data_IF_308591517884
#
_entry.id   IF_308591517884
#
_cell.length_a   1.000
_cell.length_b   1.000
_cell.length_c   1.000
_cell.angle_alpha   90.00
_cell.angle_beta   90.00
_cell.angle_gamma   90.00
#
_symmetry.space_group_name_H-M   'P 1'
#
loop_
_entity.id
_entity.type
_entity.pdbx_description
1 polymer ?
#
# COMPACT_ATOMS: atom_id res chain seq x y z
N UNK A 1 -7.95 -10.70 -35.68
CA UNK A 1 -8.95 -10.92 -34.29
C UNK A 1 -9.22 -9.38 -34.04
N UNK A 2 -9.81 -8.55 -34.10
CA UNK A 2 -10.13 -7.31 -33.32
C UNK A 2 -9.76 -7.53 -32.27
N UNK A 3 -9.29 -6.51 -30.91
CA UNK A 3 -9.29 -6.56 -29.39
C UNK A 3 -10.82 -6.02 -29.28
N UNK A 4 -11.54 -6.98 -28.59
CA UNK A 4 -12.86 -6.92 -27.94
C UNK A 4 -13.35 -5.58 -27.63
N UNK A 5 -11.89 -4.73 -26.77
CA UNK A 5 -12.24 -3.53 -25.97
C UNK A 5 -11.91 -2.41 -26.87
N UNK A 6 -13.28 -2.03 -27.00
CA UNK A 6 -13.18 -0.73 -27.68
C UNK A 6 -13.12 0.87 -26.31
N UNK A 7 -12.68 1.63 -26.60
CA UNK A 7 -12.25 2.81 -26.18
C UNK A 7 -13.25 3.00 -24.69
N UNK A 8 -14.45 2.98 -25.48
CA UNK A 8 -15.51 3.21 -24.04
C UNK A 8 -15.56 2.13 -22.87
N UNK A 9 -15.01 0.67 -23.25
CA UNK A 9 -14.75 0.18 -21.83
C UNK A 9 -14.01 0.51 -21.22
N UNK A 10 -13.12 0.63 -22.03
CA UNK A 10 -11.73 0.96 -21.29
C UNK A 10 -11.94 1.93 -20.26
N UNK A 11 -12.17 3.11 -21.19
CA UNK A 11 -12.43 4.36 -19.78
C UNK A 11 -13.62 3.84 -18.72
N UNK A 12 -14.66 3.35 -19.21
CA UNK A 12 -15.62 2.58 -18.05
C UNK A 12 -15.00 2.18 -16.73
N UNK A 13 -13.79 0.93 -16.99
CA UNK A 13 -13.30 0.19 -16.27
C UNK A 13 -12.58 0.76 -15.10
N UNK A 14 -11.79 2.04 -16.20
CA UNK A 14 -10.50 2.97 -15.78
C UNK A 14 -11.20 3.63 -14.18
N UNK A 15 -13.03 4.25 -14.73
CA UNK A 15 -13.54 4.79 -13.85
C UNK A 15 -13.95 3.82 -12.35
N UNK A 16 -14.38 2.81 -12.70
CA UNK A 16 -14.80 1.97 -12.01
C UNK A 16 -13.90 1.49 -10.60
N UNK A 17 -12.64 1.04 -11.30
CA UNK A 17 -11.62 1.13 -10.18
C UNK A 17 -11.06 2.06 -10.02
N UNK A 18 -11.03 3.48 -10.16
CA UNK A 18 -10.92 4.74 -9.67
C UNK A 18 -11.41 4.63 -8.54
N UNK A 19 -12.76 4.63 -8.40
CA UNK A 19 -14.26 4.86 -7.38
C UNK A 19 -14.32 4.11 -6.64
N UNK A 20 -14.42 2.19 -7.03
CA UNK A 20 -14.43 1.03 -6.43
C UNK A 20 -13.18 0.81 -5.86
N UNK A 21 -12.14 0.73 -6.07
CA UNK A 21 -11.18 -0.29 -5.61
C UNK A 21 -11.15 -1.18 -4.60
N UNK A 22 -11.43 -0.47 -3.54
CA UNK A 22 -11.39 -1.06 -1.89
C UNK A 22 -12.25 -2.17 -1.70
N UNK A 23 -13.91 -2.20 -2.60
CA UNK A 23 -14.42 -3.22 -3.53
C UNK A 23 -14.29 -5.06 -4.82
N UNK A 24 -13.38 -4.18 -5.16
CA UNK A 24 -12.97 -5.24 -6.48
C UNK A 24 -11.87 -6.12 -5.89
N UNK A 25 -11.86 -7.13 -6.60
CA UNK A 25 -11.08 -8.23 -5.58
C UNK A 25 -10.17 -8.96 -7.39
N UNK A 26 -10.03 -10.11 -7.10
CA UNK A 26 -9.24 -10.88 -7.86
C UNK A 26 -9.95 -11.58 -8.72
N UNK A 27 -11.54 -11.90 -7.92
CA UNK A 27 -12.31 -12.94 -8.60
C UNK A 27 -13.12 -12.36 -9.60
N UNK A 28 -13.87 -13.34 -11.00
CA UNK A 28 -14.30 -12.48 -11.89
C UNK A 28 -15.90 -12.51 -11.48
N UNK A 29 -16.43 -13.14 -10.39
CA UNK A 29 -17.73 -13.53 -10.15
C UNK A 29 -17.93 -12.63 -8.87
N UNK A 30 -17.31 -12.29 -8.16
CA UNK A 30 -17.11 -11.05 -7.13
C UNK A 30 -17.32 -10.05 -7.75
N UNK A 31 -16.47 -9.62 -9.00
CA UNK A 31 -16.01 -8.35 -9.47
C UNK A 31 -17.10 -7.81 -10.26
N UNK A 32 -17.73 -9.17 -10.89
CA UNK A 32 -19.45 -9.15 -11.87
C UNK A 32 -20.20 -8.50 -10.94
N UNK A 33 -21.01 -8.79 -9.45
CA UNK A 33 -21.60 -8.88 -8.48
C UNK A 33 -21.27 -7.15 -8.39
N UNK A 34 -20.23 -6.86 -8.26
CA UNK A 34 -20.00 -5.37 -7.73
C UNK A 34 -20.06 -4.58 -9.19
N UNK A 35 -19.71 -5.09 -9.99
CA UNK A 35 -19.93 -4.25 -11.90
C UNK A 35 -21.99 -3.96 -11.70
N UNK A 36 -22.35 -4.89 -11.25
CA UNK A 36 -23.59 -4.79 -11.17
C UNK A 36 -24.34 -3.94 -10.59
N UNK A 37 -23.97 -3.85 -9.22
CA UNK A 37 -24.61 -2.84 -8.33
C UNK A 37 -24.39 -1.59 -8.60
N UNK A 38 -23.45 -1.46 -8.82
CA UNK A 38 -22.39 0.17 -8.69
C UNK A 38 -23.12 0.40 -10.56
N UNK A 39 -23.10 0.06 -11.70
CA UNK A 39 -23.42 0.49 -12.82
C UNK A 39 -24.78 -0.10 -13.60
N UNK A 40 -25.42 0.64 -14.05
CA UNK A 40 -26.50 0.07 -14.77
C UNK A 40 -25.69 -0.40 -16.44
N UNK A 41 -25.77 -1.10 -17.18
CA UNK A 41 -25.40 -1.88 -18.07
C UNK A 41 -26.53 -2.78 -18.66
N UNK A 42 -26.56 -2.59 -20.14
CA UNK A 42 -27.95 -2.83 -20.89
C UNK A 42 -28.03 -4.28 -20.96
N UNK A 43 -26.74 -4.29 -21.84
CA UNK A 43 -26.32 -6.06 -22.07
C UNK A 43 -24.94 -6.51 -21.24
N UNK A 44 -25.92 -7.79 -20.97
CA UNK A 44 -25.10 -8.92 -20.58
C UNK A 44 -24.19 -8.96 -21.10
N UNK A 45 -23.55 -9.30 -22.43
CA UNK A 45 -22.35 -9.26 -23.11
C UNK A 45 -21.47 -8.05 -23.10
N UNK A 46 -21.74 -7.08 -22.79
CA UNK A 46 -20.74 -5.69 -22.50
C UNK A 46 -20.33 -5.80 -20.90
N UNK A 47 -21.78 -6.33 -20.10
CA UNK A 47 -21.22 -6.66 -18.63
C UNK A 47 -20.32 -7.52 -18.34
N UNK A 48 -20.17 -8.59 -19.06
CA UNK A 48 -19.24 -9.59 -18.91
C UNK A 48 -17.56 -9.05 -18.91
N UNK A 49 -17.88 -8.52 -20.02
CA UNK A 49 -16.19 -8.27 -20.97
C UNK A 49 -16.01 -6.97 -19.98
N UNK A 50 -16.65 -6.07 -19.34
CA UNK A 50 -16.13 -4.96 -18.79
C UNK A 50 -15.67 -5.67 -17.08
N UNK A 51 -16.64 -6.73 -16.47
CA UNK A 51 -16.14 -7.24 -15.40
C UNK A 51 -14.71 -8.01 -15.46
N UNK A 52 -14.50 -8.88 -16.72
CA UNK A 52 -13.36 -9.40 -16.97
C UNK A 52 -12.31 -8.76 -17.12
N UNK A 53 -12.45 -7.63 -17.69
CA UNK A 53 -11.27 -6.68 -17.82
C UNK A 53 -11.02 -5.82 -16.23
N UNK A 54 -11.84 -5.85 -15.67
CA UNK A 54 -11.70 -4.99 -14.02
C UNK A 54 -10.90 -6.14 -13.54
N UNK A 55 -11.14 -7.32 -13.67
CA UNK A 55 -10.16 -8.51 -12.70
C UNK A 55 -8.82 -8.80 -13.58
N UNK A 56 -8.64 -8.11 -14.41
CA UNK A 56 -7.89 -8.44 -15.35
C UNK A 56 -6.88 -7.36 -15.01
N UNK A 57 -7.21 -5.95 -14.89
CA UNK A 57 -6.57 -4.50 -14.62
C UNK A 57 -6.05 -4.85 -13.13
N UNK A 58 -6.82 -5.69 -12.36
CA UNK A 58 -6.66 -5.32 -10.89
C UNK A 58 -5.61 -6.33 -10.28
N UNK A 59 -5.35 -7.29 -11.09
CA UNK A 59 -4.50 -8.39 -11.00
C UNK A 59 -2.90 -7.41 -11.65
N UNK A 60 -3.20 -6.21 -12.42
CA UNK A 60 -1.73 -6.11 -12.76
C UNK A 60 -1.34 -4.90 -11.80
N UNK A 61 -2.37 -4.42 -11.15
CA UNK A 61 -2.17 -3.17 -10.27
C UNK A 61 -1.77 -3.52 -9.11
N UNK A 62 -1.72 -4.56 -8.81
CA UNK A 62 -1.15 -5.95 -7.44
C UNK A 62 0.63 -5.93 -7.62
N UNK A 63 0.27 -6.27 -8.93
CA UNK A 63 2.05 -6.22 -9.50
C UNK A 63 2.72 -5.41 -9.59
N UNK A 64 1.99 -3.86 -10.51
CA UNK A 64 2.98 -2.52 -10.68
C UNK A 64 1.74 -1.87 -10.70
N UNK A 65 2.64 -0.42 -10.94
CA UNK A 65 1.52 0.61 -11.33
C UNK A 65 1.09 0.66 -12.47
N UNK A 66 0.17 0.34 -13.03
CA UNK A 66 -0.52 0.62 -14.58
C UNK A 66 -0.86 2.09 -14.87
N UNK A 67 -0.22 2.27 -16.29
CA UNK A 67 -0.70 3.82 -16.50
C UNK A 67 -1.46 4.14 -17.29
N UNK A 68 -1.62 5.65 -16.40
CA UNK A 68 -3.35 5.85 -16.77
C UNK A 68 -4.62 5.30 -15.38
N UNK A 69 -4.01 4.64 -14.60
CA UNK A 69 -5.03 4.81 -13.18
C UNK A 69 -4.57 5.21 -12.09
N UNK A 70 -5.30 6.49 -11.52
CA UNK A 70 -4.79 6.70 -10.61
C UNK A 70 -5.57 6.48 -9.30
N UNK A 71 -4.85 6.00 -8.27
CA UNK A 71 -5.25 5.40 -6.93
C UNK A 71 -5.53 6.02 -5.77
N UNK A 72 -6.38 6.98 -4.86
CA UNK A 72 -6.30 8.26 -4.52
C UNK A 72 -5.59 7.35 -3.11
N UNK A 73 -6.39 6.18 -2.94
CA UNK A 73 -6.58 5.31 -1.53
C UNK A 73 -4.45 5.18 -0.90
N UNK A 74 -3.96 4.84 -2.47
CA UNK A 74 -2.86 3.94 -2.42
C UNK A 74 -1.54 5.60 -2.48
N UNK A 75 -2.02 6.70 -3.31
CA UNK A 75 -1.29 7.87 -3.17
C UNK A 75 -1.66 8.21 -1.47
N UNK A 76 -2.81 8.37 -0.97
CA UNK A 76 -2.58 9.06 0.16
C UNK A 76 -2.30 8.42 1.28
N UNK A 77 -2.28 6.64 1.44
CA UNK A 77 -1.06 6.09 2.39
C UNK A 77 0.18 6.56 1.46
N UNK A 78 0.92 6.64 0.51
CA UNK A 78 2.44 7.12 0.35
C UNK A 78 2.62 8.18 0.59
N UNK A 79 1.55 8.86 0.63
CA UNK A 79 2.02 10.46 1.55
C UNK A 79 1.86 10.48 2.74
N UNK A 80 0.73 9.53 3.59
CA UNK A 80 1.18 9.39 5.16
C UNK A 80 2.48 8.69 5.52
N UNK A 81 2.97 7.91 4.85
CA UNK A 81 4.69 7.26 5.04
C UNK A 81 5.37 7.90 4.96
N UNK A 82 5.35 9.09 4.04
CA UNK A 82 6.56 9.94 3.30
C UNK A 82 6.62 11.54 4.55
N UNK A 83 5.45 11.54 5.27
CA UNK A 83 5.34 12.71 6.12
C UNK A 83 5.54 12.13 7.66
N UNK A 84 5.33 10.77 8.03
CA UNK A 84 5.37 10.15 9.22
C UNK A 84 6.79 10.60 9.82
N UNK A 85 6.48 11.41 10.97
CA UNK A 85 7.46 12.14 11.76
C UNK A 85 6.98 11.55 13.33
N UNK A 86 7.78 10.49 14.48
CA UNK A 86 7.58 9.94 15.10
C UNK A 86 7.53 10.92 16.86
N UNK A 87 6.34 11.08 17.12
CA UNK A 87 6.39 11.61 18.49
C UNK A 87 7.62 12.17 19.19
N UNK A 88 8.10 10.71 19.20
CA UNK A 88 9.31 10.58 20.20
C UNK A 88 10.70 10.69 19.41
N UNK A 89 11.74 11.20 18.91
CA UNK A 89 12.68 11.07 18.40
C UNK A 89 13.68 9.29 18.93
N UNK A 90 13.84 8.73 18.02
CA UNK A 90 14.73 7.78 18.28
C UNK A 90 16.24 7.72 19.19
N UNK A 91 16.45 9.16 18.90
CA UNK A 91 17.90 9.99 19.75
C UNK A 91 17.31 10.34 21.12
N UNK A 92 15.90 10.32 21.63
CA UNK A 92 15.67 11.04 22.85
C UNK A 92 15.29 9.69 23.58
N UNK A 93 15.90 8.66 23.79
CA UNK A 93 16.09 7.29 24.27
C UNK A 93 16.74 7.65 25.78
N UNK A 94 16.12 7.60 27.08
CA UNK A 94 16.53 7.74 28.34
C UNK A 94 17.58 7.24 28.49
N UNK A 95 17.52 5.27 27.61
CA UNK A 95 18.25 4.04 28.28
C UNK A 95 18.86 3.67 26.33
N UNK A 96 19.91 3.78 25.75
CA UNK A 96 20.34 3.09 24.76
C UNK A 96 21.33 1.70 25.12
N UNK A 97 21.06 0.82 24.53
CA UNK A 97 21.85 -0.54 24.41
C UNK A 97 22.83 -0.34 23.65
N UNK A 98 23.93 -0.74 24.15
CA UNK A 98 25.08 -0.57 23.16
C UNK A 98 25.79 -1.85 23.35
N UNK A 99 26.75 -2.39 22.49
CA UNK A 99 27.11 -3.40 22.54
C UNK A 99 28.60 -3.02 23.47
N UNK A 100 28.99 -4.55 24.19
CA UNK A 100 30.53 -4.09 25.12
C UNK A 100 31.72 -3.68 24.65
N UNK A 101 31.54 -3.64 23.40
CA UNK A 101 33.01 -3.20 22.69
C UNK A 101 32.82 -1.41 21.95
N UNK A 102 31.60 -1.12 21.58
CA UNK A 102 30.59 0.05 22.18
C UNK A 102 31.21 1.04 23.21
N UNK A 103 30.49 -0.01 23.87
CA UNK A 103 30.51 1.02 25.60
C UNK A 103 32.32 1.14 25.79
N UNK A 104 33.33 0.21 25.75
CA UNK A 104 34.56 1.00 26.24
C UNK A 104 35.12 1.51 25.25
N UNK A 105 34.62 2.28 23.72
CA UNK A 105 34.87 3.05 23.12
C UNK A 105 34.65 4.29 23.58
N UNK A 106 32.98 4.32 24.08
CA UNK A 106 32.31 5.40 24.24
C UNK A 106 32.94 5.71 25.95
N UNK A 107 33.76 4.94 26.23
CA UNK A 107 34.53 5.01 27.78
C UNK A 107 35.63 6.12 27.71
N UNK A 108 35.93 5.70 26.68
CA UNK A 108 37.26 7.00 26.19
C UNK A 108 36.74 8.19 25.74
N UNK A 109 35.57 8.24 25.46
CA UNK A 109 35.12 9.47 24.82
C UNK A 109 34.62 10.78 26.01
N UNK A 110 34.88 11.59 26.25
CA UNK A 110 34.13 12.58 26.64
C UNK A 110 32.71 12.76 26.72
N UNK A 111 31.71 12.01 25.67
CA UNK A 111 30.59 12.29 25.68
C UNK A 111 29.42 10.76 26.62
N UNK A 112 29.85 10.06 27.87
CA UNK A 112 29.70 9.24 28.19
C UNK A 112 28.84 9.86 29.51
N UNK A 113 28.74 10.81 29.76
CA UNK A 113 27.96 11.20 30.85
C UNK A 113 25.97 11.38 30.32
N UNK A 114 26.10 11.27 29.22
CA UNK A 114 24.36 11.03 28.54
C UNK A 114 23.79 9.55 27.99
N UNK A 115 25.36 8.29 28.01
CA UNK A 115 24.87 6.73 28.17
C UNK A 115 24.77 6.05 29.46
N UNK A 116 23.59 5.48 29.96
CA UNK A 116 23.82 4.93 30.38
C UNK A 116 23.66 3.84 30.11
N UNK A 117 24.68 2.51 30.98
CA UNK A 117 24.47 0.98 30.27
C UNK A 117 23.33 0.11 30.12
N UNK A 118 23.28 -0.44 29.32
CA UNK A 118 21.45 -1.41 29.30
C UNK A 118 21.66 -2.17 30.11
N UNK A 119 20.83 -2.02 31.45
CA UNK A 119 20.66 -3.03 32.50
C UNK A 119 20.69 -4.21 31.94
N UNK A 120 21.73 -4.72 32.79
CA UNK A 120 21.49 -6.50 32.66
C UNK A 120 20.06 -7.06 32.77
N UNK A 121 19.88 -7.63 31.62
CA UNK A 121 18.38 -8.37 31.32
C UNK A 121 18.35 -9.34 32.42
N UNK A 122 17.78 -9.55 33.54
CA UNK A 122 17.94 -10.64 34.45
C UNK A 122 17.20 -11.38 33.67
N UNK A 123 17.71 -12.33 32.90
CA UNK A 123 16.94 -13.80 33.02
C UNK A 123 16.77 -14.57 34.63
N UNK A 124 15.91 -14.62 34.61
CA UNK A 124 14.88 -15.67 35.58
C UNK A 124 14.22 -16.69 35.09
#
# INVERSE_FOLDING_TARGET
MGCVHTQTMKKTVQVIIEKCYTCLGNDCHTDKHVCEEITIIPSKKLHNKIAGYVTHLMKWIRRDAVRGISIKLQEEEGEKRDNYVPEVSVLDQEIIEVDPDAKKMLLDSSIWQSVQPAGQSAYR
#
